data_IF_435475814105
#
_entry.id   IF_435475814105
#
_cell.length_a   1.000
_cell.length_b   1.000
_cell.length_c   1.000
_cell.angle_alpha   90.00
_cell.angle_beta   90.00
_cell.angle_gamma   90.00
#
_symmetry.space_group_name_H-M   'P 1'
#
loop_
_entity.id
_entity.type
_entity.pdbx_description
1 polymer ?
#
# COMPACT_ATOMS: atom_id res chain seq x y z
N UNK A 1 -7.68 23.23 11.74
CA UNK A 1 -7.48 21.46 11.47
C UNK A 1 -7.56 20.84 9.92
N UNK A 2 -7.06 20.65 9.02
CA UNK A 2 -7.62 20.02 8.19
C UNK A 2 -8.20 18.47 8.33
N UNK A 3 -9.20 17.70 7.84
CA UNK A 3 -9.75 16.65 8.70
C UNK A 3 -9.33 15.50 7.71
N UNK A 4 -8.11 15.41 7.69
CA UNK A 4 -7.56 13.90 7.12
C UNK A 4 -7.08 12.99 8.14
N UNK A 5 -7.65 11.57 7.60
CA UNK A 5 -6.97 10.53 8.41
C UNK A 5 -5.80 10.21 7.91
N UNK A 6 -4.34 10.60 8.69
CA UNK A 6 -3.29 10.45 8.17
C UNK A 6 -2.28 9.26 9.14
N UNK A 7 -1.73 8.39 8.54
CA UNK A 7 -0.78 7.71 9.44
C UNK A 7 -0.40 6.62 8.32
N UNK A 8 0.58 5.51 9.22
CA UNK A 8 1.42 4.77 8.97
C UNK A 8 0.48 3.31 9.41
N UNK A 9 0.12 1.68 8.90
CA UNK A 9 0.11 0.95 9.23
C UNK A 9 1.31 0.01 9.26
N UNK A 10 1.45 -1.29 9.99
CA UNK A 10 2.23 -1.81 9.67
C UNK A 10 1.55 -3.21 9.83
N UNK A 11 2.57 -4.39 8.88
CA UNK A 11 1.46 -5.68 8.90
C UNK A 11 2.81 -6.30 8.77
N UNK A 12 2.74 -7.22 9.99
CA UNK A 12 3.63 -8.49 9.85
C UNK A 12 3.16 -9.81 9.32
N UNK A 13 4.05 -10.17 7.94
CA UNK A 13 3.74 -11.11 7.48
C UNK A 13 3.63 -12.14 8.43
N UNK A 14 3.25 -13.40 7.57
CA UNK A 14 3.00 -14.82 8.41
C UNK A 14 3.90 -15.93 7.81
N UNK A 15 4.65 -15.17 7.01
CA UNK A 15 5.61 -16.66 6.39
C UNK A 15 7.03 -17.13 7.66
N UNK A 16 7.57 -18.24 7.59
CA UNK A 16 8.35 -18.29 8.43
C UNK A 16 9.80 -17.85 8.05
N UNK A 17 9.61 -16.79 7.88
CA UNK A 17 11.43 -15.84 7.66
C UNK A 17 12.03 -14.86 8.96
N UNK A 18 12.60 -13.93 8.64
CA UNK A 18 13.13 -12.56 9.60
C UNK A 18 11.94 -11.77 9.37
N UNK A 19 11.46 -11.42 10.97
CA UNK A 19 10.15 -10.48 10.86
C UNK A 19 10.77 -9.11 10.72
N UNK A 20 11.95 -8.51 10.16
CA UNK A 20 12.00 -7.44 9.24
C UNK A 20 12.02 -7.81 7.35
N UNK A 21 12.20 -9.10 7.33
CA UNK A 21 11.86 -9.03 5.68
C UNK A 21 10.33 -9.47 5.79
N UNK A 22 9.99 -10.30 6.49
CA UNK A 22 8.40 -9.89 6.06
C UNK A 22 6.98 -8.96 6.76
N UNK A 23 7.52 -7.49 7.23
CA UNK A 23 6.93 -6.81 7.49
C UNK A 23 6.60 -5.93 6.05
N UNK A 24 4.75 -5.40 6.02
CA UNK A 24 4.33 -4.15 5.13
C UNK A 24 4.26 -3.22 5.63
N UNK A 25 5.04 -2.01 5.05
CA UNK A 25 4.14 -0.53 5.67
C UNK A 25 3.32 -0.18 4.65
N UNK A 26 2.34 0.16 5.29
CA UNK A 26 0.71 1.19 4.34
C UNK A 26 1.23 2.56 5.00
N UNK A 27 1.17 3.59 3.76
CA UNK A 27 0.91 5.17 4.06
C UNK A 27 -0.44 5.49 3.67
N UNK A 28 -0.76 6.22 4.37
CA UNK A 28 -2.10 6.73 4.18
C UNK A 28 -2.73 8.06 4.64
N UNK A 29 -3.48 8.96 3.48
CA UNK A 29 -4.11 9.88 3.75
C UNK A 29 -5.64 9.55 3.68
N UNK A 30 -6.68 9.34 4.10
CA UNK A 30 -7.62 8.68 3.65
C UNK A 30 -8.01 7.45 2.33
N UNK A 31 -7.28 7.28 1.72
CA UNK A 31 -6.68 6.01 1.16
C UNK A 31 -5.04 5.67 1.18
N UNK A 32 -5.28 4.24 0.82
CA UNK A 32 -3.96 3.95 1.04
C UNK A 32 -3.12 4.39 0.00
N UNK A 33 -1.87 5.03 0.60
CA UNK A 33 -1.14 5.46 -1.08
C UNK A 33 0.00 5.18 -1.12
N UNK A 34 0.86 4.57 -0.47
CA UNK A 34 2.30 3.64 -0.98
C UNK A 34 1.97 2.31 0.45
N UNK A 35 2.84 1.05 -0.44
CA UNK A 35 3.14 -0.84 0.26
C UNK A 35 4.59 -0.42 -0.11
N UNK A 36 4.96 -0.59 1.14
CA UNK A 36 6.57 -1.07 0.76
C UNK A 36 6.98 -1.96 2.10
N UNK A 37 7.85 -2.51 1.88
CA UNK A 37 8.61 -3.65 2.38
C UNK A 37 10.38 -2.94 2.69
N UNK A 38 10.65 -2.86 3.94
CA UNK A 38 11.88 -2.25 3.75
C UNK A 38 12.01 -1.04 3.11
N UNK A 39 13.02 -0.76 1.47
CA UNK A 39 13.29 0.00 1.04
C UNK A 39 12.43 -0.21 -0.40
N UNK A 40 12.07 -1.33 -0.81
CA UNK A 40 10.87 -1.95 -1.72
C UNK A 40 9.86 -1.04 -1.87
N UNK A 41 9.70 -0.34 -2.69
CA UNK A 41 8.06 0.07 -2.90
C UNK A 41 7.75 -0.89 -3.89
N UNK A 42 6.56 -1.39 -3.36
CA UNK A 42 5.37 -2.53 -4.53
C UNK A 42 4.78 -1.55 -5.07
N UNK A 43 3.79 -0.41 -4.03
CA UNK A 43 2.89 -0.06 -5.58
C UNK A 43 2.63 1.62 -4.51
N UNK A 44 2.13 2.91 -5.55
CA UNK A 44 1.79 3.97 -4.97
C UNK A 44 0.53 4.01 -5.21
N UNK A 45 -0.20 4.72 -5.44
CA UNK A 45 -1.38 5.68 -6.10
C UNK A 45 -0.60 6.08 -7.23
N UNK A 46 -1.37 6.24 -8.27
CA UNK A 46 -3.07 6.55 -8.18
C UNK A 46 -3.42 4.47 -8.49
N UNK A 47 -2.52 3.52 -8.68
CA UNK A 47 -2.82 2.25 -8.48
C UNK A 47 -3.64 1.96 -7.38
N UNK A 48 -4.56 1.26 -6.67
CA UNK A 48 -5.17 0.91 -5.73
C UNK A 48 -4.69 0.22 -5.12
N UNK A 49 -4.48 0.07 -3.22
CA UNK A 49 -3.83 -0.41 -2.36
C UNK A 49 -5.10 -0.16 -1.35
N UNK A 50 -5.65 -2.31 -1.84
CA UNK A 50 -7.02 -2.14 -0.52
C UNK A 50 -6.32 -3.30 0.47
N UNK A 51 -6.94 -3.64 1.59
CA UNK A 51 -6.91 -3.86 2.56
C UNK A 51 -7.90 -4.69 3.00
N UNK A 52 -8.07 -5.61 3.05
CA UNK A 52 -9.24 -7.24 3.25
C UNK A 52 -9.11 -7.70 4.72
N UNK A 53 -10.07 -7.84 5.22
CA UNK A 53 -10.30 -8.86 6.31
C UNK A 53 -9.11 -10.58 5.94
N UNK A 54 -8.90 -10.74 5.79
CA UNK A 54 -7.74 -12.37 6.06
C UNK A 54 -8.81 -13.24 5.89
N UNK A 55 -10.24 -13.30 6.63
CA UNK A 55 -10.87 -14.37 6.66
C UNK A 55 -12.34 -14.13 5.70
N UNK A 56 -13.01 -13.00 5.93
CA UNK A 56 -14.66 -12.50 5.11
C UNK A 56 -13.96 -12.08 4.06
N UNK A 57 -12.60 -11.27 3.86
CA UNK A 57 -12.45 -11.12 2.47
C UNK A 57 -12.83 -9.34 2.00
N UNK A 58 -14.27 -8.89 3.16
CA UNK A 58 -14.23 -7.70 3.49
C UNK A 58 -13.53 -6.47 3.24
N UNK A 59 -13.39 -5.47 2.73
CA UNK A 59 -12.79 -4.37 2.81
C UNK A 59 -12.77 -3.75 4.15
N UNK A 60 -11.56 -2.83 4.21
CA UNK A 60 -11.28 -2.25 5.55
C UNK A 60 -10.69 -0.77 5.30
N UNK A 61 -11.72 -0.01 5.76
CA UNK A 61 -10.98 1.30 5.45
C UNK A 61 -9.73 2.01 6.10
N UNK A 62 -8.83 3.26 5.92
CA UNK A 62 -8.61 3.67 6.63
C UNK A 62 -8.63 3.60 7.91
N UNK A 63 -10.01 4.41 8.25
CA UNK A 63 -10.60 4.85 9.15
C UNK A 63 -10.68 3.89 9.89
N UNK A 64 -10.68 2.16 9.72
CA UNK A 64 -11.41 0.97 10.25
C UNK A 64 -10.04 0.12 10.60
N UNK A 65 -9.24 0.15 10.36
CA UNK A 65 -8.03 -0.52 10.18
C UNK A 65 -7.52 -0.21 11.73
N UNK A 66 -7.37 -1.30 12.31
CA UNK A 66 -6.84 -1.79 13.74
C UNK A 66 -5.60 -2.60 14.22
N UNK A 67 -5.24 -2.55 14.86
CA UNK A 67 -4.19 -3.57 15.41
C UNK A 67 -5.14 -4.40 16.01
N UNK A 68 -4.24 -5.91 15.52
CA UNK A 68 -5.08 -7.49 15.88
C UNK A 68 -5.50 -7.50 14.72
N UNK A 69 -6.09 -6.69 13.64
CA UNK A 69 -6.70 -7.27 12.67
C UNK A 69 -5.85 -8.31 11.72
N UNK A 70 -6.28 -9.59 11.34
CA UNK A 70 -5.35 -10.13 10.61
C UNK A 70 -6.08 -9.81 9.19
N UNK A 71 -5.02 -9.69 8.13
CA UNK A 71 -5.60 -8.88 7.09
C UNK A 71 -4.93 -9.48 5.65
N UNK A 72 -5.03 -9.18 4.31
CA UNK A 72 -5.15 -9.54 3.35
C UNK A 72 -5.05 -8.36 2.63
N UNK A 73 -3.67 -7.75 2.12
CA UNK A 73 -3.48 -6.95 1.27
C UNK A 73 -3.33 -6.80 -0.24
N UNK A 74 -4.04 -6.47 -1.32
CA UNK A 74 -3.84 -6.33 -2.55
C UNK A 74 -3.59 -4.96 -2.89
N UNK A 75 -2.88 -5.82 -4.41
CA UNK A 75 -3.24 -4.02 -5.52
C UNK A 75 -3.84 -4.35 -6.61
N UNK A 76 -4.40 -3.22 -7.16
CA UNK A 76 -5.07 -3.41 -8.81
C UNK A 76 -4.82 -2.26 -9.41
N UNK A 77 -4.71 -2.13 -10.78
CA UNK A 77 -4.45 -1.42 -11.32
C UNK A 77 -4.97 0.23 -12.00
N UNK A 78 -4.85 0.99 -11.63
CA UNK A 78 -5.90 1.86 -12.22
C UNK A 78 -6.27 2.18 -13.96
N UNK A 79 -6.60 3.31 -13.90
CA UNK A 79 -6.71 3.19 -15.14
C UNK A 79 -5.34 3.95 -16.36
N UNK A 80 -5.20 3.23 -17.23
CA UNK A 80 -4.24 3.86 -17.69
C UNK A 80 -3.70 5.11 -17.99
N UNK A 81 -4.69 6.29 -17.86
CA UNK A 81 -4.70 7.46 -18.07
C UNK A 81 -4.75 8.41 -16.63
N UNK A 82 -4.79 7.92 -15.71
CA UNK A 82 -4.04 8.09 -14.04
C UNK A 82 -2.82 8.46 -14.31
N UNK A 83 -1.88 7.91 -14.88
CA UNK A 83 -0.77 7.61 -15.20
C UNK A 83 0.37 8.74 -16.57
N UNK A 84 -0.54 9.12 -17.09
CA UNK A 84 0.24 10.94 -17.49
C UNK A 84 0.36 11.57 -16.37
N UNK A 85 1.57 12.80 -16.68
CA UNK A 85 2.34 13.32 -16.01
C UNK A 85 1.39 14.63 -15.49
N UNK A 86 0.30 14.81 -16.10
CA UNK A 86 -0.92 15.85 -15.25
C UNK A 86 -1.61 15.12 -14.42
N UNK A 87 -1.87 13.67 -14.66
CA UNK A 87 -2.51 12.94 -13.64
C UNK A 87 -2.11 12.88 -12.37
N UNK A 88 -0.49 12.19 -12.51
CA UNK A 88 0.78 11.93 -11.51
C UNK A 88 1.10 13.21 -10.73
N UNK A 89 0.81 14.45 -11.34
CA UNK A 89 0.69 15.89 -10.59
C UNK A 89 -0.43 16.08 -9.56
N UNK A 90 -1.99 15.38 -9.94
CA UNK A 90 -2.71 15.26 -8.93
C UNK A 90 -3.08 14.23 -7.71
N UNK A 91 -2.71 13.11 -8.16
CA UNK A 91 -2.72 12.06 -7.61
C UNK A 91 -1.63 11.12 -7.41
N UNK A 92 -0.38 11.07 -7.79
CA UNK A 92 0.75 10.53 -7.56
C UNK A 92 0.98 11.39 -6.10
N UNK A 93 2.33 9.80 -5.63
CA UNK A 93 2.65 10.27 -4.46
C UNK A 93 3.46 11.64 -3.94
N UNK A 94 3.83 12.35 -4.93
CA UNK A 94 4.25 13.97 -4.80
C UNK A 94 2.84 14.70 -4.26
N UNK A 95 1.93 14.47 -4.98
CA UNK A 95 0.78 15.28 -4.64
C UNK A 95 0.18 15.06 -3.34
N UNK A 96 0.73 14.22 -2.54
CA UNK A 96 0.30 14.11 -0.77
C UNK A 96 1.52 14.01 0.18
N UNK A 97 2.88 14.53 -0.74
CA UNK A 97 3.63 15.18 -0.33
C UNK A 97 5.04 14.03 -0.13
N UNK A 98 4.88 12.96 -0.76
CA UNK A 98 6.27 11.63 -0.49
C UNK A 98 6.82 12.00 -1.97
N UNK A 99 8.53 12.20 -1.46
CA UNK A 99 9.28 12.32 -2.69
C UNK A 99 10.17 11.20 -2.94
N UNK A 100 9.14 10.48 -3.61
CA UNK A 100 9.36 9.40 -4.51
C UNK A 100 8.25 9.35 -6.14
N UNK A 101 9.19 8.53 -6.74
CA UNK A 101 8.35 8.41 -8.20
C UNK A 101 7.26 7.54 -8.00
N UNK A 102 5.78 7.53 -8.51
CA UNK A 102 4.97 6.52 -8.73
C UNK A 102 5.20 4.91 -9.34
N UNK A 103 4.91 4.19 -8.46
CA UNK A 103 5.63 2.93 -8.52
C UNK A 103 3.87 2.44 -8.84
N UNK A 104 3.79 1.55 -9.96
CA UNK A 104 2.56 0.95 -10.85
C UNK A 104 2.39 -0.59 -10.25
N UNK A 105 1.35 -0.94 -9.90
CA UNK A 105 1.07 -2.13 -9.99
C UNK A 105 1.87 -3.13 -11.27
N UNK A 106 2.48 -3.93 -10.86
CA UNK A 106 3.33 -4.74 -11.99
C UNK A 106 2.40 -6.00 -12.81
N UNK A 107 0.99 -6.37 -12.09
CA UNK A 107 0.83 -7.41 -12.76
C UNK A 107 1.07 -8.94 -11.57
N UNK A 108 1.76 -8.90 -10.78
CA UNK A 108 2.40 -9.76 -10.07
C UNK A 108 1.59 -10.60 -9.10
N UNK A 109 0.66 -12.32 -9.48
CA UNK A 109 -0.45 -12.72 -8.49
C UNK A 109 -0.26 -12.69 -7.14
N UNK A 110 0.95 -12.90 -6.69
CA UNK A 110 1.61 -12.96 -5.46
C UNK A 110 2.73 -13.00 -5.07
N UNK A 111 3.06 -11.99 -4.42
CA UNK A 111 4.69 -11.66 -3.79
C UNK A 111 4.99 -11.92 -2.34
N UNK A 112 5.93 -12.95 -1.53
CA UNK A 112 6.51 -12.91 -0.53
C UNK A 112 6.79 -11.67 -0.23
N UNK A 113 7.19 -11.27 1.06
CA UNK A 113 7.70 -10.20 1.53
C UNK A 113 9.48 -10.33 1.64
N UNK A 114 9.38 -11.94 1.76
CA UNK A 114 10.75 -12.06 1.60
C UNK A 114 11.47 -11.91 0.11
N UNK A 115 11.16 -11.88 -0.87
CA UNK A 115 11.81 -11.58 -2.27
C UNK A 115 12.13 -10.47 -2.52
N UNK A 116 11.63 -9.40 -1.76
CA UNK A 116 12.49 -8.09 -1.87
C UNK A 116 13.48 -7.65 -1.15
N UNK A 117 13.64 -8.32 -0.19
CA UNK A 117 14.97 -8.06 0.87
C UNK A 117 16.31 -8.72 0.48
N UNK A 118 16.43 -8.88 -0.57
CA UNK A 118 17.48 -9.77 -1.30
C UNK A 118 18.01 -8.52 -2.75
#
# INVERSE_FOLDING_TARGET
TAGFARGRARIEGTATGSAADSTLALSFQNEHLIAQAGDEVFVTTPDLIIVLDAESGEPITTEALRYGQRVRVIAAPSDPRWHSAEALAMVGPGYFGYDLPSHRFDGTAERTLEEAAA
#
